data_IF_194971988856
#
_entry.id   IF_194971988856
#
_cell.length_a   1.000
_cell.length_b   1.000
_cell.length_c   1.000
_cell.angle_alpha   90.00
_cell.angle_beta   90.00
_cell.angle_gamma   90.00
#
_symmetry.space_group_name_H-M   'P 1'
#
loop_
_entity.id
_entity.type
_entity.pdbx_description
1 polymer ?
#
# COMPACT_ATOMS: atom_id res chain seq x y z
N UNK A 1 11.97 -6.27 -22.86
CA UNK A 1 10.84 -5.81 -21.88
C UNK A 1 11.29 -5.73 -20.25
N UNK A 2 11.28 -4.70 -19.65
CA UNK A 2 11.73 -4.72 -18.32
C UNK A 2 10.86 -5.14 -17.39
N UNK A 3 10.89 -6.38 -16.62
CA UNK A 3 9.49 -6.51 -15.62
C UNK A 3 9.34 -5.57 -15.00
N UNK A 4 8.01 -5.53 -14.42
CA UNK A 4 7.35 -4.55 -13.35
C UNK A 4 8.42 -4.78 -12.10
N UNK A 5 9.06 -3.44 -11.32
CA UNK A 5 9.12 -4.26 -10.03
C UNK A 5 8.59 -4.86 -9.22
N UNK A 6 9.11 -6.25 -8.73
CA UNK A 6 8.18 -7.16 -7.19
C UNK A 6 7.28 -6.20 -6.54
N UNK A 7 8.41 -4.79 -5.99
CA UNK A 7 7.61 -4.49 -4.62
C UNK A 7 6.01 -3.60 -5.49
N UNK A 8 5.54 -3.73 -6.51
CA UNK A 8 4.34 -2.95 -7.24
C UNK A 8 3.41 -4.16 -7.24
N UNK A 9 3.58 -5.75 -7.01
CA UNK A 9 3.17 -6.49 -6.87
C UNK A 9 2.83 -7.44 -5.57
N UNK A 10 3.94 -6.88 -4.75
CA UNK A 10 3.86 -7.93 -3.66
C UNK A 10 2.77 -7.05 -2.46
N UNK A 11 1.94 -8.35 -1.80
CA UNK A 11 1.06 -8.24 -1.19
C UNK A 11 1.28 -6.82 -0.13
N UNK A 12 0.27 -6.25 0.38
CA UNK A 12 0.61 -5.62 1.91
C UNK A 12 0.96 -6.24 2.83
N UNK A 13 2.27 -5.81 3.67
CA UNK A 13 2.64 -6.71 5.10
C UNK A 13 1.41 -6.17 6.04
N UNK A 14 1.25 -7.02 6.35
CA UNK A 14 -0.09 -7.32 7.65
C UNK A 14 0.73 -7.36 8.52
N UNK A 15 0.69 -5.98 9.83
CA UNK A 15 1.40 -6.01 10.85
C UNK A 15 0.91 -6.84 11.79
N UNK A 16 1.97 -7.25 12.43
CA UNK A 16 1.81 -8.48 13.41
C UNK A 16 0.91 -7.89 15.02
N UNK A 17 0.15 -8.51 14.93
CA UNK A 17 0.02 -8.42 16.91
C UNK A 17 0.86 -9.05 17.99
N UNK A 18 1.50 -8.05 18.58
CA UNK A 18 1.93 -8.54 19.70
C UNK A 18 1.43 -8.98 21.22
N UNK A 19 2.31 -9.70 22.12
CA UNK A 19 0.91 -10.44 23.17
C UNK A 19 2.42 -10.33 24.23
N UNK A 20 1.62 -9.70 25.25
CA UNK A 20 0.10 -9.27 25.88
C UNK A 20 0.09 -7.77 24.95
N UNK A 21 -1.24 -8.19 24.98
CA UNK A 21 -1.71 -6.79 24.00
C UNK A 21 -2.22 -6.13 24.90
N UNK A 22 -1.10 -5.00 25.02
CA UNK A 22 -0.89 -3.61 25.78
C UNK A 22 -1.92 -2.38 25.16
N UNK A 23 -2.32 -1.40 25.73
CA UNK A 23 -2.37 -0.10 25.42
C UNK A 23 -1.78 0.53 24.40
N UNK A 24 -0.48 0.26 24.63
CA UNK A 24 0.60 0.77 24.30
C UNK A 24 0.73 0.24 22.49
N UNK A 25 0.71 -1.51 22.60
CA UNK A 25 0.84 -1.97 21.95
C UNK A 25 -0.43 -2.04 20.52
N UNK A 26 -1.58 -1.95 21.23
CA UNK A 26 -2.74 -0.87 20.46
C UNK A 26 -2.37 0.59 19.13
N UNK A 27 -1.47 1.07 20.23
CA UNK A 27 -1.61 2.03 19.83
C UNK A 27 -0.36 2.29 18.44
N UNK A 28 0.63 1.37 18.26
CA UNK A 28 1.92 1.17 17.72
C UNK A 28 1.05 0.00 16.68
N UNK A 29 -0.16 -0.41 16.63
CA UNK A 29 -0.44 -1.30 15.58
C UNK A 29 -1.23 -0.44 14.70
N UNK A 30 -1.92 0.53 15.54
CA UNK A 30 -2.93 1.23 14.72
C UNK A 30 -2.06 2.10 13.90
N UNK A 31 -0.64 3.01 14.22
CA UNK A 31 0.36 3.74 13.95
C UNK A 31 0.40 2.77 12.26
N UNK A 32 0.91 1.34 12.41
CA UNK A 32 1.20 0.25 11.25
C UNK A 32 0.35 0.15 10.46
N UNK A 33 -1.10 0.17 10.86
CA UNK A 33 -2.04 0.11 9.72
C UNK A 33 -2.38 1.21 9.23
N UNK A 34 -2.31 2.45 10.05
CA UNK A 34 -2.60 3.68 9.17
C UNK A 34 -1.33 3.97 8.41
N UNK A 35 0.03 3.42 8.59
CA UNK A 35 1.27 4.07 7.90
C UNK A 35 0.96 2.88 6.08
N UNK A 36 0.56 1.41 6.43
CA UNK A 36 0.09 0.47 5.23
C UNK A 36 -0.88 1.19 4.66
N UNK A 37 -1.97 1.94 5.11
CA UNK A 37 -3.11 2.45 4.12
C UNK A 37 -2.70 3.32 3.86
N UNK A 38 -2.10 3.85 3.95
CA UNK A 38 -1.47 5.48 3.42
C UNK A 38 -0.74 4.84 1.78
N UNK A 39 0.00 4.31 2.28
CA UNK A 39 0.97 3.45 1.13
C UNK A 39 0.33 2.69 0.27
N UNK A 40 -1.17 2.26 0.27
CA UNK A 40 -1.88 1.74 -0.31
C UNK A 40 -2.74 2.09 -1.24
N UNK A 41 -3.02 3.71 -0.63
CA UNK A 41 -4.00 4.98 -1.23
C UNK A 41 -3.43 5.47 -2.56
N UNK A 42 -1.89 5.76 -2.05
CA UNK A 42 -0.63 6.37 -3.16
C UNK A 42 -0.19 5.29 -4.00
N UNK A 43 -0.21 3.81 -3.91
CA UNK A 43 0.00 3.45 -4.63
C UNK A 43 -0.92 3.13 -6.01
N UNK A 44 -2.66 2.77 -5.44
CA UNK A 44 -3.72 3.26 -6.27
C UNK A 44 -3.96 4.59 -6.93
N UNK A 45 -3.51 5.66 -6.12
CA UNK A 45 -3.25 7.33 -7.16
C UNK A 45 -2.56 6.91 -8.01
N UNK A 46 -0.93 6.27 -8.24
CA UNK A 46 0.02 5.79 -8.88
C UNK A 46 -0.88 5.50 -10.48
N UNK A 47 -1.54 4.43 -10.07
CA UNK A 47 -2.58 3.39 -10.57
C UNK A 47 -3.76 4.40 -11.56
N UNK A 48 -4.71 4.90 -10.75
CA UNK A 48 -5.40 5.66 -11.64
C UNK A 48 -5.10 6.64 -12.48
N UNK A 49 -3.69 7.37 -12.23
CA UNK A 49 -2.86 8.12 -13.00
C UNK A 49 -1.96 7.54 -14.81
N UNK A 50 -2.06 6.57 -14.35
CA UNK A 50 -0.93 5.63 -14.81
C UNK A 50 -2.29 5.15 -16.26
N UNK A 51 -3.63 4.71 -15.56
CA UNK A 51 -4.49 4.35 -16.38
C UNK A 51 -5.43 5.42 -17.11
N UNK A 52 -5.71 6.49 -16.59
CA UNK A 52 -6.28 8.11 -17.39
C UNK A 52 -4.94 8.35 -18.24
N UNK A 53 -3.30 8.26 -18.35
CA UNK A 53 -2.77 8.33 -18.73
C UNK A 53 -2.52 7.31 -20.50
N UNK A 54 -3.07 6.20 -20.12
CA UNK A 54 -3.55 5.17 -20.94
C UNK A 54 -4.51 5.07 -22.05
N UNK A 55 -5.85 5.86 -21.40
CA UNK A 55 -6.60 6.22 -22.12
C UNK A 55 -6.80 7.28 -22.99
N UNK A 56 -6.04 8.27 -22.73
CA UNK A 56 -5.52 9.26 -23.44
C UNK A 56 -4.81 9.18 -24.49
N UNK A 57 -4.44 8.38 -25.04
CA UNK A 57 -3.40 7.93 -25.86
C UNK A 57 -3.76 7.01 -26.93
N UNK A 58 -5.30 6.88 -26.74
CA UNK A 58 -6.17 6.30 -27.63
C UNK A 58 -6.58 7.06 -28.76
N UNK A 59 -6.19 6.91 -29.87
CA UNK A 59 -6.32 7.88 -31.10
C UNK A 59 -8.05 7.95 -31.54
#
# INVERSE_FOLDING_TARGET
MVPISADLTADTPIPGMVVPFTWQASLELNAQLYTALGQCNLDKAGIRKIEADRVKKIP
#
